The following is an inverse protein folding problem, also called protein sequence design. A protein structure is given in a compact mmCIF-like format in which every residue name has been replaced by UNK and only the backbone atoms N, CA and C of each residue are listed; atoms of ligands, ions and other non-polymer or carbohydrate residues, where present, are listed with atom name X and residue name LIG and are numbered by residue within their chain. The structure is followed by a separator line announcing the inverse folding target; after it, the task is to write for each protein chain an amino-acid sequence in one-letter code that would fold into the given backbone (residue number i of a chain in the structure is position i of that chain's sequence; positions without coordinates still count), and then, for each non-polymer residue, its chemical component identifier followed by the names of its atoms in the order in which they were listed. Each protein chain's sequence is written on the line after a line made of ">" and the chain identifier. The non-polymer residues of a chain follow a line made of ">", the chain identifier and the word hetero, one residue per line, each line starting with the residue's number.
data_IF_066086401151
#
_entry.id   IF_066086401151
#
_cell.length_a   1.000
_cell.length_b   1.000
_cell.length_c   1.000
_cell.angle_alpha   90.00
_cell.angle_beta   90.00
_cell.angle_gamma   90.00
#
_symmetry.space_group_name_H-M   'P 1'
#
loop_
_entity.id
_entity.type
_entity.pdbx_description
1 polymer ?
#
# COMPACT_ATOMS: atom_id res chain seq x y z
N UNK A 1 -2.31 2.83 -11.52
CA UNK A 1 -3.48 2.18 -12.59
C UNK A 1 -3.59 2.79 -13.65
N UNK A 2 -3.86 2.06 -14.93
CA UNK A 2 -4.37 3.30 -16.62
C UNK A 2 -5.52 2.81 -16.37
N UNK A 3 -5.98 3.74 -17.02
CA UNK A 3 -7.91 4.03 -17.27
C UNK A 3 -7.76 4.11 -19.13
N UNK A 4 -9.06 3.75 -19.79
CA UNK A 4 -9.34 3.37 -20.95
C UNK A 4 -10.04 4.39 -21.19
N UNK A 5 -10.04 5.33 -22.01
CA UNK A 5 -11.71 6.52 -22.13
C UNK A 5 -11.08 7.29 -20.66
N UNK A 6 -12.37 7.63 -20.76
CA UNK A 6 -12.69 9.01 -19.77
C UNK A 6 -12.90 8.28 -17.96
N UNK A 7 -12.33 8.60 -17.25
CA UNK A 7 -12.33 7.70 -15.83
C UNK A 7 -13.43 8.68 -15.14
N UNK A 8 -14.41 7.80 -14.24
CA UNK A 8 -15.51 8.14 -13.31
C UNK A 8 -14.82 9.43 -12.41
N UNK A 9 -15.96 10.82 -12.59
CA UNK A 9 -14.88 11.32 -11.31
C UNK A 9 -14.90 10.59 -9.77
N UNK A 10 -15.24 9.71 -9.30
CA UNK A 10 -15.59 8.56 -8.26
C UNK A 10 -14.02 8.05 -8.55
N UNK A 11 -13.60 7.56 -8.95
CA UNK A 11 -12.61 7.23 -9.96
C UNK A 11 -11.28 7.82 -9.50
N UNK A 12 -11.11 8.86 -9.92
CA UNK A 12 -10.39 9.97 -9.79
C UNK A 12 -10.41 10.27 -8.43
N UNK A 13 -11.35 10.46 -7.60
CA UNK A 13 -11.38 11.19 -6.17
C UNK A 13 -10.52 10.18 -5.13
N UNK A 14 -11.31 8.33 -5.76
CA UNK A 14 -10.78 7.33 -4.76
C UNK A 14 -9.40 6.79 -4.68
N UNK A 15 -8.80 7.18 -6.07
CA UNK A 15 -7.15 6.85 -6.22
C UNK A 15 -6.54 8.00 -5.71
N UNK A 16 -6.91 9.44 -5.34
CA UNK A 16 -6.37 10.36 -4.33
C UNK A 16 -5.96 10.30 -3.22
N UNK A 17 -7.18 9.87 -2.85
CA UNK A 17 -7.81 9.44 -1.92
C UNK A 17 -6.68 8.09 -1.55
N UNK A 18 -6.01 7.09 -1.98
CA UNK A 18 -5.61 5.82 -1.45
C UNK A 18 -4.04 6.56 -1.63
N UNK A 19 -4.17 7.38 -2.81
CA UNK A 19 -2.25 7.87 -2.70
C UNK A 19 -2.21 8.19 -1.41
N UNK A 20 -3.33 9.71 -0.61
CA UNK A 20 -2.74 9.83 0.37
C UNK A 20 -2.18 8.97 1.43
N UNK A 21 -3.11 7.89 1.43
CA UNK A 21 -3.35 6.59 2.75
C UNK A 21 -1.82 6.06 2.25
N UNK A 22 -1.20 5.98 0.79
CA UNK A 22 -0.19 5.26 0.91
C UNK A 22 1.31 6.09 1.38
N UNK A 23 0.89 7.57 1.04
CA UNK A 23 2.12 8.48 1.53
C UNK A 23 2.01 8.41 3.13
N UNK A 24 1.13 8.29 3.84
CA UNK A 24 0.88 8.08 5.31
C UNK A 24 1.90 6.81 5.81
N UNK A 25 1.20 5.91 4.78
CA UNK A 25 1.90 4.14 5.03
C UNK A 25 3.34 4.46 4.76
N UNK A 26 3.99 4.90 3.86
CA UNK A 26 5.32 5.00 3.73
C UNK A 26 6.12 5.97 4.62
N UNK A 27 5.52 7.11 5.03
CA UNK A 27 5.81 8.18 6.34
C UNK A 27 6.26 7.15 7.51
N UNK A 28 5.27 6.19 8.06
CA UNK A 28 5.10 5.34 8.99
C UNK A 28 5.89 3.97 8.84
N UNK A 29 6.23 4.05 7.92
CA UNK A 29 7.41 2.60 7.49
C UNK A 29 9.08 2.66 7.91
N UNK A 30 9.21 2.61 9.23
CA UNK A 30 10.54 3.16 9.41
C UNK A 30 11.03 1.96 10.86
N UNK A 31 12.06 1.53 11.09
CA UNK A 31 12.53 0.62 12.15
C UNK A 31 11.95 0.39 13.47
N UNK A 32 11.71 -0.24 14.23
CA UNK A 32 10.55 0.00 15.54
C UNK A 32 9.47 -0.12 15.33
N UNK A 33 8.54 0.74 14.23
CA UNK A 33 7.40 0.65 14.08
C UNK A 33 6.87 -0.51 13.28
N UNK A 34 5.74 -0.97 13.54
CA UNK A 34 5.20 -2.30 13.46
C UNK A 34 4.16 -2.00 12.26
N UNK A 35 4.05 -3.05 11.55
CA UNK A 35 2.71 -3.59 10.64
C UNK A 35 1.58 -2.81 10.61
N UNK A 36 1.14 -2.71 11.76
CA UNK A 36 0.07 -2.39 12.37
C UNK A 36 0.24 -0.88 12.58
N UNK A 37 1.11 -0.72 12.64
CA UNK A 37 1.66 1.16 12.93
C UNK A 37 1.06 1.41 11.08
N UNK A 38 1.87 1.04 10.35
CA UNK A 38 2.04 1.44 8.80
C UNK A 38 0.50 1.11 8.34
N UNK A 39 -0.23 -0.12 9.03
CA UNK A 39 -1.64 0.08 8.19
C UNK A 39 -2.35 0.75 8.90
N UNK A 40 -2.95 1.35 10.13
CA UNK A 40 -3.46 2.11 10.89
C UNK A 40 -3.18 3.37 9.78
N UNK A 41 -1.86 4.47 9.77
CA UNK A 41 -1.71 5.33 8.89
C UNK A 41 -2.64 5.41 7.71
N UNK A 42 -2.54 3.99 6.64
CA UNK A 42 -2.94 3.93 5.39
C UNK A 42 -5.11 3.72 6.20
N UNK A 43 -5.49 3.31 6.71
CA UNK A 43 -6.86 3.39 7.14
C UNK A 43 -7.46 4.15 7.83
N UNK A 44 -6.61 5.20 8.33
CA UNK A 44 -6.94 6.56 9.39
C UNK A 44 -7.42 7.71 7.91
N UNK A 45 -6.52 7.77 6.50
CA UNK A 45 -7.22 8.50 5.78
C UNK A 45 -8.25 7.54 5.43
N UNK A 46 -8.69 6.21 5.02
CA UNK A 46 -9.66 6.19 4.88
C UNK A 46 -10.83 5.98 5.08
N UNK A 47 -10.75 6.32 6.63
CA UNK A 47 -12.03 6.88 7.15
C UNK A 47 -12.55 7.91 7.75
N UNK A 48 -11.24 8.69 7.44
CA UNK A 48 -11.71 10.19 6.96
C UNK A 48 -12.37 10.78 5.81
N UNK A 49 -12.34 10.19 4.77
CA UNK A 49 -13.37 9.68 3.64
C UNK A 49 -14.72 8.71 3.53
N UNK A 50 -14.82 8.37 4.39
CA UNK A 50 -15.91 7.16 4.54
C UNK A 50 -15.43 6.38 3.65
N UNK A 51 -14.17 5.88 3.34
CA UNK A 51 -13.93 5.00 2.30
C UNK A 51 -13.51 3.62 3.54
N UNK A 52 -13.70 2.43 2.80
CA UNK A 52 -13.62 1.06 3.49
C UNK A 52 -12.65 0.01 3.03
N UNK A 53 -12.01 -0.55 3.22
CA UNK A 53 -10.81 -1.56 2.74
C UNK A 53 -11.02 -3.14 3.88
N UNK A 54 -10.95 -4.13 3.89
CA UNK A 54 -11.11 -5.36 4.29
C UNK A 54 -10.20 -6.25 4.34
N UNK A 55 -9.05 -5.90 2.79
CA UNK A 55 -8.10 -6.96 2.82
C UNK A 55 -6.74 -5.75 3.30
N UNK A 56 -5.82 -6.79 3.72
CA UNK A 56 -4.35 -6.56 3.79
C UNK A 56 -3.65 -5.19 2.79
N UNK A 57 -3.11 -4.01 2.99
CA UNK A 57 -2.40 -3.60 2.20
C UNK A 57 -1.34 -3.48 1.79
N UNK A 58 -0.35 -4.66 2.47
CA UNK A 58 0.66 -5.33 2.04
C UNK A 58 1.05 -6.11 2.30
N UNK A 59 2.31 -7.06 2.20
CA UNK A 59 2.73 -8.68 2.74
C UNK A 59 4.38 -8.46 1.80
N UNK A 60 5.33 -9.05 2.88
CA UNK A 60 6.62 -9.15 2.43
C UNK A 60 6.67 -10.27 1.23
N UNK A 61 8.07 -9.53 0.99
CA UNK A 61 8.79 -9.46 -0.68
C UNK A 61 9.90 -10.45 -0.42
N UNK A 62 10.21 -11.45 -1.41
CA UNK A 62 11.67 -11.54 -1.15
C UNK A 62 12.40 -12.64 -2.16
N UNK A 63 12.54 -13.75 -1.86
CA UNK A 63 12.81 -14.73 -2.81
C UNK A 63 11.70 -15.42 -3.56
N UNK A 64 10.69 -15.62 -2.73
CA UNK A 64 9.28 -15.84 -3.90
C UNK A 64 8.94 -15.73 -4.69
N UNK A 65 8.83 -16.41 -5.48
CA UNK A 65 8.55 -16.87 -7.03
C UNK A 65 6.93 -17.47 -7.63
N UNK A 66 6.76 -16.97 -8.50
CA UNK A 66 4.63 -17.42 -9.28
C UNK A 66 4.94 -18.96 -8.50
N UNK A 67 4.09 -19.68 -8.36
CA UNK A 67 2.58 -19.13 -8.07
C UNK A 67 2.46 -17.95 -6.71
N UNK A 68 3.00 -17.97 -6.16
CA UNK A 68 3.51 -17.06 -5.04
C UNK A 68 4.22 -16.43 -4.08
N UNK A 69 5.09 -14.91 -4.89
CA UNK A 69 5.85 -14.77 -4.38
C UNK A 69 5.60 -13.69 -2.85
N UNK A 70 4.89 -14.09 -2.31
CA UNK A 70 4.73 -13.88 -0.80
C UNK A 70 5.75 -14.49 -0.20
N UNK A 71 6.96 -13.50 0.66
CA UNK A 71 7.42 -14.59 1.74
C UNK A 71 6.37 -15.40 3.43
N UNK A 72 5.28 -14.69 3.18
CA UNK A 72 4.35 -15.18 4.53
C UNK A 72 5.12 -14.54 5.76
N UNK A 73 6.30 -13.69 5.82
CA UNK A 73 7.07 -13.44 7.59
C UNK A 73 6.10 -12.04 7.45
N UNK A 74 5.53 -11.64 7.15
CA UNK A 74 4.87 -10.44 7.50
C UNK A 74 3.24 -9.74 6.79
N UNK A 75 2.55 -8.89 7.40
CA UNK A 75 1.37 -8.57 6.79
C UNK A 75 1.06 -7.31 6.87
N UNK A 76 1.21 -6.59 6.08
CA UNK A 76 0.58 -4.83 6.19
C UNK A 76 -0.85 -5.14 6.42
N UNK A 77 -1.05 -5.14 7.61
CA UNK A 77 -2.53 -5.00 8.17
C UNK A 77 -2.90 -4.67 9.95
N UNK A 78 -3.99 -4.09 9.76
CA UNK A 78 -4.27 -4.30 11.75
C UNK A 78 -4.26 -5.08 12.08
N UNK A 79 -3.28 -5.12 13.82
CA UNK A 79 -3.12 -6.28 14.63
C UNK A 79 -2.12 -7.15 14.50
N UNK A 80 -0.80 -6.66 12.79
CA UNK A 80 -0.23 -7.74 13.04
C UNK A 80 0.98 -6.18 13.51
N UNK A 81 1.52 -7.22 14.71
CA UNK A 81 2.44 -6.53 15.35
C UNK A 81 3.98 -6.66 15.55
N UNK A 82 4.27 -7.21 14.09
CA UNK A 82 5.73 -7.40 13.53
C UNK A 82 6.22 -6.12 13.82
N UNK A 83 7.24 -6.17 14.12
CA UNK A 83 8.23 -4.73 14.05
C UNK A 83 9.28 -4.81 12.79
N UNK A 84 9.14 -3.67 12.02
CA UNK A 84 9.79 -3.67 10.94
C UNK A 84 11.43 -3.51 11.34
N UNK A 85 12.54 -4.12 10.74
CA UNK A 85 13.54 -4.18 10.95
C UNK A 85 14.30 -4.17 9.52
N UNK A 86 15.65 -3.01 10.03
CA UNK A 86 16.10 -2.63 8.31
C UNK A 86 16.64 -3.99 7.39
N UNK A 87 16.21 -3.95 6.33
CA UNK A 87 16.32 -4.43 4.94
C UNK A 87 15.22 -5.55 4.74
N UNK A 88 14.13 -5.29 5.61
CA UNK A 88 12.93 -5.81 5.73
C UNK A 88 11.93 -5.34 4.16
N UNK A 89 11.99 -6.32 3.20
CA UNK A 89 11.07 -5.73 2.00
C UNK A 89 9.67 -6.01 2.00
N UNK A 90 8.88 -5.42 1.66
CA UNK A 90 7.37 -5.66 1.25
C UNK A 90 7.09 -4.86 0.26
N UNK A 91 6.17 -5.38 -0.62
CA UNK A 91 4.94 -4.69 -1.43
C UNK A 91 3.53 -4.08 -0.74
N UNK A 92 3.78 -3.21 -0.69
CA UNK A 92 2.32 -1.71 -0.20
C UNK A 92 1.70 -2.17 -1.23
N UNK A 93 0.63 -2.62 -1.15
CA UNK A 93 -0.78 -2.47 -2.13
C UNK A 93 -1.44 -2.61 -1.73
N UNK A 94 -2.19 -0.95 -1.99
CA UNK A 94 -3.27 -0.64 -1.70
C UNK A 94 -4.55 -0.49 -2.88
N UNK A 95 -4.81 -1.70 -3.01
CA UNK A 95 -5.99 -2.19 -3.58
C UNK A 95 -7.52 -1.76 -2.94
N UNK A 96 -8.54 -0.98 -3.51
CA UNK A 96 -9.67 -0.86 -3.63
C UNK A 96 -10.37 -1.55 -4.27
N UNK A 97 -11.06 -2.22 -3.55
CA UNK A 97 -12.42 -3.35 -4.28
C UNK A 97 -13.60 -3.08 -4.14
N UNK A 98 -14.27 -2.01 -4.89
CA UNK A 98 -15.28 -1.80 -5.36
C UNK A 98 -16.53 -2.95 -5.41
N UNK A 99 -17.82 -2.54 -5.47
CA UNK A 99 -18.75 -3.61 -5.52
C UNK A 99 -18.49 -4.02 -7.61
N UNK A 100 -18.44 -2.95 -8.04
CA UNK A 100 -18.35 -3.07 -9.70
C UNK A 100 -17.19 -2.66 -10.13
N UNK A 101 -16.11 -2.06 -9.68
CA UNK A 101 -14.57 -1.58 -9.92
C UNK A 101 -13.94 -1.97 -9.29
N UNK A 102 -12.52 -1.58 -9.42
CA UNK A 102 -11.44 -1.27 -8.36
C UNK A 102 -10.69 -0.15 -8.94
N UNK A 103 -9.45 0.09 -8.07
CA UNK A 103 -7.85 0.31 -8.58
C UNK A 103 -6.90 0.26 -7.27
N UNK A 104 -5.78 0.15 -7.68
CA UNK A 104 -4.64 -0.22 -7.18
C UNK A 104 -3.61 0.99 -7.43
N UNK A 105 -3.24 1.47 -6.21
CA UNK A 105 -1.71 1.66 -6.15
C UNK A 105 -1.16 1.04 -5.43
N UNK A 106 0.33 0.54 -5.61
CA UNK A 106 1.39 -0.18 -4.89
C UNK A 106 2.86 0.42 -5.03
N UNK A 107 3.09 0.15 -4.21
CA UNK A 107 5.06 0.23 -4.13
C UNK A 107 5.66 -1.01 -3.41
N UNK A 108 6.79 -0.90 -4.17
CA UNK A 108 7.81 -2.01 -2.95
C UNK A 108 8.73 -1.01 -2.34
N UNK A 109 9.16 -1.70 -1.14
CA UNK A 109 9.39 -1.06 -0.35
C UNK A 109 10.79 -1.90 0.38
N UNK A 110 11.99 -1.01 0.92
CA UNK A 110 12.91 -1.75 1.78
C UNK A 110 12.90 -0.96 2.84
N UNK A 111 12.82 -1.27 4.32
CA UNK A 111 12.98 -0.58 5.32
C UNK A 111 14.93 0.10 5.38
N UNK A 112 15.09 0.91 5.43
CA UNK A 112 16.11 1.66 6.15
C UNK A 112 16.78 1.52 7.38
N UNK A 113 17.96 2.45 7.15
CA UNK A 113 18.10 2.03 8.80
C UNK A 113 17.35 3.55 9.66
N UNK A 114 16.57 4.12 8.95
CA UNK A 114 16.10 5.21 9.46
C UNK A 114 14.80 5.55 8.72
N UNK A 115 14.40 5.00 8.19
CA UNK A 115 13.21 4.79 6.86
C UNK A 115 12.61 3.94 6.17
N UNK A 116 12.33 4.42 5.01
CA UNK A 116 12.55 3.44 3.81
C UNK A 116 12.62 4.36 2.49
N UNK A 117 13.19 3.43 1.76
CA UNK A 117 13.23 3.54 0.39
C UNK A 117 11.99 2.83 -0.39
N UNK A 118 11.82 3.49 -1.89
CA UNK A 118 11.45 2.65 -2.16
C UNK A 118 11.75 2.04 -3.51
N UNK A 119 11.47 0.98 -4.57
CA UNK A 119 12.28 0.64 -5.36
C UNK A 119 12.15 1.36 -6.90
N UNK A 120 11.06 1.86 -6.63
CA UNK A 120 10.70 2.56 -8.19
C UNK A 120 10.35 4.64 -7.72
N UNK A 121 10.70 4.75 -9.10
CA UNK A 121 10.41 6.14 -8.78
C UNK A 121 9.43 6.14 -10.18
N UNK A 122 8.20 5.78 -9.76
CA UNK A 122 7.12 6.01 -10.95
C UNK A 122 5.58 6.73 -10.28
N UNK A 123 4.91 7.70 -11.13
CA UNK A 123 3.88 8.55 -10.51
C UNK A 123 2.55 7.29 -10.23
N UNK A 124 2.91 7.77 -9.12
CA UNK A 124 1.48 7.08 -8.70
C UNK A 124 0.34 8.24 -9.10
N UNK A 125 -0.24 8.06 -10.34
CA UNK A 125 -1.22 8.94 -10.70
C UNK A 125 -2.38 7.71 -11.97
N UNK A 126 -3.22 8.13 -12.41
CA UNK A 126 -4.06 7.35 -13.39
C UNK A 126 -3.45 7.97 -14.49
N UNK A 127 -3.21 6.65 -15.35
CA UNK A 127 -2.56 6.88 -16.49
C UNK A 127 -3.88 6.64 -17.87
N UNK A 128 -4.15 7.82 -18.37
CA UNK A 128 -5.28 7.69 -18.95
C UNK A 128 -4.51 7.16 -20.80
N UNK A 129 -5.30 6.81 -21.34
CA UNK A 129 -5.13 5.74 -22.02
C UNK A 129 -6.37 6.37 -23.47
#
# INVERSE_FOLDING_TARGET
>A
TVYIGKPDPKTDETLKITNEGVERAIEKTKPGNTCHDVAVAFWDVLEKYGLEKESRCGYSIGLGYPPDWGEHTLSIRKNDMTVLQPNVTFHLMAGMWMDTWGLEISESIRVTENGCELFCDFPRSLHLI
#
